data_IF_169835154708
#
_entry.id   IF_169835154708
#
_cell.length_a   1.000
_cell.length_b   1.000
_cell.length_c   1.000
_cell.angle_alpha   90.00
_cell.angle_beta   90.00
_cell.angle_gamma   90.00
#
_symmetry.space_group_name_H-M   'P 1'
#
loop_
_entity.id
_entity.type
_entity.pdbx_description
1 polymer ?
#
# COMPACT_ATOMS: atom_id res chain seq x y z
N UNK A 1 -17.24 11.13 26.02
CA UNK A 1 -18.65 10.56 25.67
C UNK A 1 -18.74 9.67 24.09
N UNK A 2 -18.30 8.95 23.70
CA UNK A 2 -18.26 8.36 22.70
C UNK A 2 -19.76 8.11 22.27
N UNK A 3 -20.47 8.68 21.10
CA UNK A 3 -21.83 8.98 20.98
C UNK A 3 -22.50 7.48 19.48
N UNK A 4 -22.10 6.35 20.38
CA UNK A 4 -22.08 5.11 19.86
C UNK A 4 -23.43 5.05 18.67
N UNK A 5 -24.85 5.80 19.04
CA UNK A 5 -25.77 6.04 18.66
C UNK A 5 -25.41 7.14 16.91
N UNK A 6 -24.33 7.61 16.70
CA UNK A 6 -24.52 8.35 15.58
C UNK A 6 -23.80 7.85 14.28
N UNK A 7 -24.64 7.34 13.53
CA UNK A 7 -24.02 6.54 12.17
C UNK A 7 -22.86 7.87 12.00
N UNK A 8 -21.82 7.68 10.91
CA UNK A 8 -21.02 8.16 10.45
C UNK A 8 -21.53 9.39 9.36
N UNK A 9 -21.04 10.26 9.58
CA UNK A 9 -21.09 11.30 8.24
C UNK A 9 -20.33 10.96 6.84
N UNK A 10 -20.40 11.69 5.91
CA UNK A 10 -20.13 11.27 5.28
C UNK A 10 -18.21 11.60 5.10
N UNK A 11 -17.81 12.73 5.98
CA UNK A 11 -16.96 13.34 6.17
C UNK A 11 -15.94 11.98 7.24
N UNK A 12 -16.69 11.69 7.81
CA UNK A 12 -15.94 10.18 8.95
C UNK A 12 -15.73 9.09 8.11
N UNK A 13 -16.27 8.81 7.39
CA UNK A 13 -16.39 7.77 5.85
C UNK A 13 -15.02 8.06 4.85
N UNK A 14 -15.00 9.05 4.75
CA UNK A 14 -13.78 9.24 3.41
C UNK A 14 -12.53 9.27 4.19
N UNK A 15 -12.44 10.11 5.68
CA UNK A 15 -11.02 10.07 6.50
C UNK A 15 -10.69 8.59 6.65
N UNK A 16 -11.58 7.74 6.97
CA UNK A 16 -11.62 6.55 7.47
C UNK A 16 -10.78 5.88 6.39
N UNK A 17 -11.33 5.93 5.17
CA UNK A 17 -11.08 5.30 4.04
C UNK A 17 -9.53 5.65 3.78
N UNK A 18 -9.54 6.77 3.81
CA UNK A 18 -7.84 7.79 3.53
C UNK A 18 -6.79 7.05 4.17
N UNK A 19 -7.50 6.94 5.58
CA UNK A 19 -6.02 6.32 6.49
C UNK A 19 -5.72 4.95 6.33
N UNK A 20 -6.97 4.60 5.73
CA UNK A 20 -7.02 2.68 5.64
C UNK A 20 -6.47 2.49 4.31
N UNK A 21 -6.35 3.47 3.17
CA UNK A 21 -5.42 3.49 2.01
C UNK A 21 -4.52 3.80 2.61
N UNK A 22 -3.77 4.50 2.91
CA UNK A 22 -2.38 5.48 3.79
C UNK A 22 -1.63 4.22 4.25
N UNK A 23 -2.42 3.57 5.07
CA UNK A 23 -2.07 2.57 5.88
C UNK A 23 -1.65 0.98 5.07
N UNK A 24 -2.86 0.90 4.21
CA UNK A 24 -1.83 -0.38 2.67
C UNK A 24 -0.97 -0.30 2.27
N UNK A 25 -0.72 1.70 1.68
CA UNK A 25 0.23 1.86 1.00
C UNK A 25 1.56 2.17 1.51
N UNK A 26 1.99 2.22 3.39
CA UNK A 26 3.14 1.86 3.49
C UNK A 26 3.07 0.70 3.85
N UNK A 27 2.12 -0.67 3.89
CA UNK A 27 2.53 -1.97 4.00
C UNK A 27 3.37 -2.14 2.84
N UNK A 28 2.81 -1.69 1.49
CA UNK A 28 3.58 -2.31 0.42
C UNK A 28 4.31 -1.89 0.31
N UNK A 29 4.81 -0.29 0.18
CA UNK A 29 6.30 -0.10 0.87
C UNK A 29 7.15 -0.74 1.57
N UNK A 30 7.18 -1.43 2.73
CA UNK A 30 7.83 -2.57 3.39
C UNK A 30 7.88 -3.65 2.69
N UNK A 31 6.57 -3.90 2.21
CA UNK A 31 6.81 -5.67 1.03
C UNK A 31 8.02 -5.35 -0.02
N UNK A 32 7.96 -4.11 -0.26
CA UNK A 32 8.92 -3.75 -1.71
C UNK A 32 10.17 -4.15 -0.72
N UNK A 33 10.48 -2.92 0.28
CA UNK A 33 11.95 -2.92 1.06
C UNK A 33 12.60 -4.13 1.30
N UNK A 34 11.32 -4.88 1.91
CA UNK A 34 11.94 -6.64 2.31
C UNK A 34 12.26 -7.02 0.67
N UNK A 35 11.74 -7.40 -0.39
CA UNK A 35 11.77 -7.60 -1.58
C UNK A 35 13.13 -7.20 -1.94
N UNK A 36 13.65 -5.68 -1.69
CA UNK A 36 14.73 -4.83 -2.07
C UNK A 36 16.25 -5.57 -1.29
N UNK A 37 15.61 -5.89 -0.05
CA UNK A 37 16.79 -6.26 0.85
C UNK A 37 17.60 -7.69 0.28
N UNK A 38 19.12 -7.30 0.71
CA UNK A 38 19.75 -8.58 0.36
C UNK A 38 20.28 -8.92 1.19
N UNK A 39 19.36 -9.24 2.35
CA UNK A 39 19.82 -10.26 3.41
C UNK A 39 19.75 -11.62 3.21
N UNK A 40 20.86 -12.04 2.39
CA UNK A 40 21.09 -13.37 1.98
C UNK A 40 22.22 -13.99 2.75
N UNK A 41 22.56 -15.54 3.06
CA UNK A 41 23.97 -15.48 2.88
C UNK A 41 24.79 -15.44 2.04
N UNK A 42 26.13 -15.33 2.37
CA UNK A 42 27.32 -14.61 1.98
C UNK A 42 27.51 -15.60 1.15
N UNK A 43 27.83 -15.21 -0.79
CA UNK A 43 27.94 -16.31 -1.81
C UNK A 43 26.87 -17.19 -2.08
N UNK A 44 25.16 -16.83 -1.79
CA UNK A 44 24.35 -17.30 -2.55
C UNK A 44 24.09 -16.35 -3.49
N UNK A 45 23.52 -16.17 -4.50
CA UNK A 45 22.24 -15.93 -5.47
C UNK A 45 21.37 -16.24 -5.72
N UNK A 46 20.48 -15.32 -6.58
CA UNK A 46 18.83 -15.74 -6.63
C UNK A 46 19.30 -16.76 -8.08
N UNK A 47 18.48 -17.98 -8.03
CA UNK A 47 18.01 -18.33 -9.36
C UNK A 47 17.11 -17.60 -10.31
N UNK A 48 17.04 -17.77 -11.23
CA UNK A 48 16.64 -17.14 -12.72
C UNK A 48 15.50 -16.80 -12.12
N UNK A 49 14.48 -17.83 -12.02
CA UNK A 49 13.28 -17.74 -11.36
C UNK A 49 12.95 -17.10 -10.50
N UNK A 50 13.77 -16.76 -9.04
CA UNK A 50 13.48 -16.27 -8.19
C UNK A 50 14.02 -14.43 -8.66
N UNK A 51 14.85 -14.45 -9.20
CA UNK A 51 15.19 -13.03 -9.62
C UNK A 51 14.14 -12.97 -10.18
N UNK A 52 13.52 -13.49 -11.56
CA UNK A 52 12.03 -13.07 -12.60
C UNK A 52 11.01 -12.55 -11.58
N UNK A 53 10.51 -13.93 -10.45
CA UNK A 53 9.28 -13.29 -9.86
C UNK A 53 9.95 -12.15 -8.63
N UNK A 54 10.90 -11.87 -8.03
CA UNK A 54 10.92 -10.52 -7.63
C UNK A 54 10.86 -9.86 -8.43
N UNK A 55 11.15 -9.62 -9.46
CA UNK A 55 10.93 -8.19 -10.68
C UNK A 55 9.36 -7.80 -10.86
N UNK A 56 9.03 -9.49 -11.18
CA UNK A 56 7.51 -9.37 -11.36
C UNK A 56 6.54 -8.96 -10.03
N UNK A 57 6.55 -9.27 -8.61
CA UNK A 57 6.26 -8.91 -7.80
C UNK A 57 6.24 -6.97 -7.60
N UNK A 58 7.81 -6.94 -7.56
CA UNK A 58 7.92 -5.56 -7.30
C UNK A 58 7.31 -4.66 -8.16
N UNK A 59 6.72 -4.70 -9.79
CA UNK A 59 6.20 -4.04 -10.32
C UNK A 59 4.64 -4.24 -10.07
N UNK A 60 4.31 -5.36 -9.89
CA UNK A 60 2.49 -5.21 -9.04
C UNK A 60 2.84 -4.52 -7.94
N UNK A 61 3.38 -4.22 -6.85
CA UNK A 61 3.86 -3.48 -6.01
C UNK A 61 3.50 -2.24 -6.22
N UNK A 62 4.24 -1.69 -7.20
CA UNK A 62 4.41 -0.34 -7.53
C UNK A 62 3.15 0.39 -8.36
N UNK A 63 2.19 -0.79 -9.25
CA UNK A 63 1.04 -0.61 -9.72
C UNK A 63 -0.15 -0.44 -8.58
N UNK A 64 -0.03 -1.18 -7.63
CA UNK A 64 -1.09 -1.44 -6.46
C UNK A 64 -0.82 0.16 -5.74
N UNK A 65 0.32 0.30 -5.70
CA UNK A 65 0.64 1.75 -4.77
C UNK A 65 -0.06 2.68 -5.68
N UNK A 66 0.31 2.78 -6.97
CA UNK A 66 -0.42 4.05 -7.81
C UNK A 66 -1.90 3.78 -7.76
N UNK A 67 -2.73 2.96 -7.90
CA UNK A 67 -3.81 2.93 -7.87
C UNK A 67 -4.50 2.73 -6.04
N UNK A 68 -3.73 3.05 -4.98
CA UNK A 68 -4.07 3.74 -4.40
C UNK A 68 -3.51 5.04 -4.04
N UNK A 69 -2.56 5.62 -4.97
CA UNK A 69 -3.06 7.59 -4.59
C UNK A 69 -3.82 7.86 -5.63
N UNK A 70 -4.10 7.15 -6.72
CA UNK A 70 -5.59 7.33 -7.47
C UNK A 70 -6.95 7.65 -6.78
N UNK A 71 -6.98 6.56 -5.82
CA UNK A 71 -8.17 6.36 -5.11
C UNK A 71 -8.11 7.60 -3.93
N UNK A 72 -6.90 7.63 -3.42
CA UNK A 72 -7.20 9.06 -2.32
C UNK A 72 -7.18 10.16 -3.07
N UNK A 73 -6.70 10.62 -4.47
CA UNK A 73 -7.20 11.70 -4.62
C UNK A 73 -8.56 11.41 -5.39
N UNK A 74 -9.28 11.30 -5.74
CA UNK A 74 -10.70 10.96 -5.71
C UNK A 74 -11.45 11.34 -4.55
N UNK A 75 -11.15 10.94 -3.84
CA UNK A 75 -11.72 11.51 -2.60
C UNK A 75 -10.43 12.83 -1.99
N UNK A 76 -10.19 13.41 -1.87
CA UNK A 76 -9.76 14.87 -1.83
C UNK A 76 -10.35 15.27 -2.90
N UNK A 77 -10.45 14.95 -3.86
CA UNK A 77 -11.58 15.82 -4.93
C UNK A 77 -12.92 16.41 -4.11
N UNK A 78 -13.21 15.11 -3.78
CA UNK A 78 -14.75 14.71 -3.15
C UNK A 78 -15.10 15.63 -2.32
N UNK A 79 -13.66 16.24 -1.35
CA UNK A 79 -14.00 17.21 -0.31
C UNK A 79 -13.93 18.67 -0.25
N UNK A 80 -13.48 18.93 -1.69
CA UNK A 80 -13.19 20.29 -1.91
C UNK A 80 -14.75 20.89 -2.42
#
# INVERSE_FOLDING_TARGET
MHNEDRLPTWNDIVHATIASLTTARESLGNARDHLHSDWRPVGSTLSDEQAAARIAAGKLIAEAKGLIDQAKAQLYEAER
#
